data_IF_409756501460
#
_entry.id   IF_409756501460
#
_cell.length_a   1.000
_cell.length_b   1.000
_cell.length_c   1.000
_cell.angle_alpha   90.00
_cell.angle_beta   90.00
_cell.angle_gamma   90.00
#
_symmetry.space_group_name_H-M   'P 1'
#
loop_
_entity.id
_entity.type
_entity.pdbx_description
1 polymer ?
#
# COMPACT_ATOMS: atom_id res chain seq x y z
N UNK A 1 -13.11 9.12 -13.42
CA UNK A 1 -12.59 8.77 -12.08
C UNK A 1 -14.14 8.09 -11.39
N UNK A 2 -14.06 6.76 -10.86
CA UNK A 2 -15.53 6.11 -10.49
C UNK A 2 -15.50 6.75 -9.81
N UNK A 3 -16.85 7.18 -9.04
CA UNK A 3 -17.37 7.94 -7.67
C UNK A 3 -17.16 6.75 -6.43
N UNK A 4 -17.08 7.33 -5.54
CA UNK A 4 -16.76 6.15 -4.44
C UNK A 4 -17.98 5.42 -3.96
N UNK A 5 -18.97 5.74 -4.49
CA UNK A 5 -20.32 5.26 -4.27
C UNK A 5 -20.53 3.71 -5.50
N UNK A 6 -19.91 3.77 -6.53
CA UNK A 6 -19.80 2.66 -7.63
C UNK A 6 -18.50 2.13 -7.25
N UNK A 7 -17.70 2.02 -6.22
CA UNK A 7 -16.96 1.07 -5.46
C UNK A 7 -17.37 0.64 -4.58
N UNK A 8 -18.51 1.52 -3.45
CA UNK A 8 -19.02 0.87 -2.50
C UNK A 8 -19.62 0.09 -2.91
N UNK A 9 -20.67 0.08 -4.05
CA UNK A 9 -21.94 -0.80 -4.47
C UNK A 9 -21.27 -2.30 -4.69
N UNK A 10 -20.57 -1.67 -6.05
CA UNK A 10 -19.45 -3.49 -6.35
C UNK A 10 -19.29 -4.47 -4.53
N UNK A 11 -18.81 -3.74 -3.39
CA UNK A 11 -17.79 -3.71 -2.82
C UNK A 11 -19.39 -4.73 -1.56
N UNK A 12 -20.34 -4.22 -1.56
CA UNK A 12 -21.50 -4.73 -1.37
C UNK A 12 -22.22 -6.08 -1.96
N UNK A 13 -22.30 -5.58 -3.20
CA UNK A 13 -22.70 -6.87 -4.20
C UNK A 13 -21.90 -7.99 -4.05
N UNK A 14 -20.25 -8.54 -3.62
CA UNK A 14 -19.40 -8.86 -3.93
C UNK A 14 -19.61 -9.73 -2.19
N UNK A 15 -19.79 -8.75 -1.10
CA UNK A 15 -20.36 -9.61 0.22
C UNK A 15 -21.37 -10.44 0.21
N UNK A 16 -22.48 -9.53 -0.65
CA UNK A 16 -23.60 -10.71 -0.68
C UNK A 16 -23.82 -11.91 -1.61
N UNK A 17 -22.84 -12.10 -2.59
CA UNK A 17 -22.00 -13.01 -3.31
C UNK A 17 -21.53 -13.94 -2.67
N UNK A 18 -20.27 -13.90 -1.57
CA UNK A 18 -20.03 -14.36 -0.69
C UNK A 18 -20.57 -15.18 0.25
N UNK A 19 -21.38 -14.40 0.91
CA UNK A 19 -22.30 -15.27 1.88
C UNK A 19 -23.00 -15.92 1.33
N UNK A 20 -23.61 -16.13 -0.36
CA UNK A 20 -24.70 -17.35 -0.73
C UNK A 20 -23.66 -18.62 -1.06
N UNK A 21 -22.74 -18.43 -1.53
CA UNK A 21 -21.24 -19.46 -1.40
C UNK A 21 -20.86 -19.98 0.31
N UNK A 22 -20.98 -19.23 1.00
CA UNK A 22 -20.45 -19.66 2.41
C UNK A 22 -21.55 -20.67 2.92
N UNK A 23 -20.48 -21.84 3.36
CA UNK A 23 -21.66 -22.94 4.45
C UNK A 23 -21.92 -22.87 5.26
N UNK A 24 -21.63 -22.05 6.18
CA UNK A 24 -21.25 -21.70 7.51
C UNK A 24 -22.39 -19.82 8.05
N UNK A 25 -23.14 -20.29 6.58
CA UNK A 25 -24.34 -18.97 6.59
C UNK A 25 -25.95 -19.93 6.08
N UNK A 26 -26.15 -19.47 7.13
CA UNK A 26 -28.25 -19.90 7.07
C UNK A 26 -28.89 -19.38 5.71
N UNK A 27 -29.59 -20.69 5.64
CA UNK A 27 -30.52 -20.86 4.25
C UNK A 27 -31.40 -19.32 4.26
N UNK A 28 -31.92 -18.84 5.20
CA UNK A 28 -32.24 -17.66 5.43
C UNK A 28 -31.89 -17.02 4.96
N UNK A 29 -30.54 -16.62 5.59
CA UNK A 29 -29.66 -15.50 5.24
C UNK A 29 -28.73 -15.24 3.85
N UNK A 30 -28.54 -16.76 3.10
CA UNK A 30 -28.62 -16.78 1.85
C UNK A 30 -29.47 -16.26 1.15
N UNK A 31 -31.02 -16.52 1.38
CA UNK A 31 -32.15 -16.05 0.27
C UNK A 31 -32.02 -14.74 0.65
N UNK A 32 -32.03 -14.03 1.62
CA UNK A 32 -31.86 -12.79 1.30
C UNK A 32 -30.80 -11.86 1.18
N UNK A 33 -29.72 -12.29 0.62
CA UNK A 33 -28.86 -12.24 0.17
C UNK A 33 -29.00 -12.40 -1.57
N UNK A 34 -29.96 -13.59 -2.03
CA UNK A 34 -30.17 -13.65 -3.16
C UNK A 34 -31.36 -12.36 -3.61
N UNK A 35 -31.96 -11.92 -2.70
CA UNK A 35 -33.03 -11.31 -3.51
C UNK A 35 -32.54 -9.95 -3.46
N UNK A 36 -31.63 -9.11 -2.24
CA UNK A 36 -31.01 -7.86 -2.40
C UNK A 36 -29.91 -7.74 -3.54
N UNK A 37 -29.04 -9.31 -4.56
CA UNK A 37 -28.38 -9.21 -5.54
C UNK A 37 -29.39 -9.09 -6.72
N UNK A 38 -30.67 -9.48 -6.58
CA UNK A 38 -31.56 -9.34 -7.84
C UNK A 38 -32.21 -8.21 -8.29
N UNK A 39 -32.43 -7.23 -6.55
CA UNK A 39 -33.15 -5.89 -6.81
C UNK A 39 -32.13 -5.06 -7.44
N UNK A 40 -30.58 -5.23 -6.70
CA UNK A 40 -29.38 -4.36 -7.12
C UNK A 40 -28.89 -4.59 -8.98
N UNK A 41 -29.89 -5.55 -9.59
CA UNK A 41 -29.37 -5.73 -11.45
C UNK A 41 -28.11 -6.41 -10.84
N UNK A 42 -27.75 -7.25 -10.10
CA UNK A 42 -26.56 -8.20 -9.76
C UNK A 42 -27.04 -9.38 -10.80
N UNK A 43 -26.77 -9.65 -11.78
CA UNK A 43 -26.40 -10.70 -12.93
C UNK A 43 -25.97 -12.29 -11.71
N UNK A 44 -26.50 -12.51 -11.18
CA UNK A 44 -26.42 -13.85 -10.25
C UNK A 44 -26.67 -15.14 -11.55
N UNK A 45 -25.71 -15.29 -12.37
CA UNK A 45 -25.55 -16.25 -13.22
C UNK A 45 -26.09 -17.33 -12.12
N UNK A 46 -26.42 -18.31 -12.31
CA UNK A 46 -26.78 -19.61 -11.82
C UNK A 46 -25.50 -20.62 -12.53
N UNK A 47 -24.05 -20.04 -12.18
CA UNK A 47 -23.02 -21.41 -12.83
C UNK A 47 -23.02 -22.36 -12.33
N UNK A 48 -24.13 -22.74 -12.49
CA UNK A 48 -23.47 -24.49 -12.02
C UNK A 48 -22.24 -24.77 -12.42
N UNK A 49 -21.60 -25.57 -11.62
CA UNK A 49 -19.93 -26.49 -11.53
C UNK A 49 -19.26 -25.12 -11.86
N UNK A 50 -18.46 -25.17 -10.92
CA UNK A 50 -16.73 -25.27 -10.72
C UNK A 50 -16.41 -23.87 -11.97
N UNK A 51 -16.47 -22.88 -11.61
CA UNK A 51 -15.45 -21.83 -11.69
C UNK A 51 -14.94 -21.64 -11.01
N UNK A 52 -13.89 -22.06 -11.34
CA UNK A 52 -12.44 -21.67 -10.77
C UNK A 52 -12.54 -20.68 -10.27
N UNK A 53 -12.59 -20.13 -8.56
CA UNK A 53 -12.14 -19.25 -8.28
C UNK A 53 -10.50 -18.51 -8.28
N UNK A 54 -10.01 -17.76 -9.47
CA UNK A 54 -8.97 -17.09 -9.43
C UNK A 54 -8.82 -16.24 -8.58
N UNK A 55 -8.76 -16.40 -7.35
CA UNK A 55 -8.47 -15.58 -6.44
C UNK A 55 -7.47 -15.01 -6.45
N UNK A 56 -7.90 -13.69 -7.14
CA UNK A 56 -7.52 -12.49 -7.56
C UNK A 56 -7.43 -11.65 -5.74
N UNK A 57 -6.46 -12.08 -5.08
CA UNK A 57 -6.75 -11.64 -3.43
C UNK A 57 -4.76 -10.97 -4.74
N UNK A 58 -4.68 -9.95 -5.32
CA UNK A 58 -3.46 -9.38 -5.84
C UNK A 58 -2.44 -10.05 -6.03
N UNK A 59 -2.67 -11.71 -6.54
CA UNK A 59 -1.78 -12.52 -7.23
C UNK A 59 -2.08 -12.25 -8.94
N UNK A 60 -0.81 -11.63 -8.69
CA UNK A 60 -0.42 -11.27 -10.57
C UNK A 60 -0.96 -12.31 -11.49
N UNK A 61 -1.17 -11.72 -12.49
CA UNK A 61 -1.91 -12.69 -13.41
C UNK A 61 -0.80 -13.48 -14.11
N UNK A 62 -0.94 -14.49 -13.62
CA UNK A 62 0.12 -16.09 -14.34
C UNK A 62 0.22 -15.73 -15.38
N UNK A 63 0.78 -14.90 -16.08
CA UNK A 63 1.57 -14.43 -17.54
C UNK A 63 2.80 -15.28 -17.24
N UNK A 64 2.23 -16.64 -17.96
CA UNK A 64 3.32 -17.62 -18.47
C UNK A 64 4.45 -16.92 -19.66
N UNK A 65 5.22 -15.98 -19.15
CA UNK A 65 5.82 -15.46 -20.07
C UNK A 65 6.67 -14.16 -19.79
N UNK A 66 7.80 -13.68 -18.72
CA UNK A 66 8.44 -12.60 -18.98
C UNK A 66 8.03 -11.79 -17.37
N UNK A 67 8.50 -12.58 -15.97
CA UNK A 67 10.16 -11.25 -16.34
C UNK A 67 10.88 -12.54 -15.30
N UNK A 68 12.06 -12.22 -16.24
CA UNK A 68 13.62 -12.99 -15.25
C UNK A 68 13.77 -11.96 -14.40
N UNK A 69 13.08 -10.60 -14.15
CA UNK A 69 13.71 -9.66 -12.63
C UNK A 69 12.70 -9.85 -12.39
N UNK A 70 12.96 -9.55 -10.95
CA UNK A 70 12.16 -9.29 -9.71
C UNK A 70 11.71 -8.41 -9.27
N UNK A 71 9.87 -7.80 -9.62
CA UNK A 71 9.72 -6.86 -8.93
C UNK A 71 10.08 -6.09 -8.06
N UNK A 72 10.09 -4.95 -8.02
CA UNK A 72 10.73 -3.88 -6.53
C UNK A 72 10.15 -4.10 -5.23
N UNK A 73 8.90 -4.95 -5.12
CA UNK A 73 8.40 -5.22 -4.06
C UNK A 73 9.39 -6.86 -3.59
N UNK A 74 9.44 -7.43 -4.41
CA UNK A 74 10.20 -8.31 -3.96
C UNK A 74 11.61 -8.01 -3.40
N UNK A 75 12.26 -7.00 -4.67
CA UNK A 75 13.69 -6.73 -4.14
C UNK A 75 13.81 -5.76 -2.79
N UNK A 76 12.59 -5.13 -2.04
CA UNK A 76 12.23 -4.76 -1.09
C UNK A 76 11.95 -5.57 0.09
N UNK A 77 11.99 -6.61 -0.34
CA UNK A 77 11.21 -7.72 0.73
C UNK A 77 13.05 -8.58 1.15
N UNK A 78 13.77 -8.76 -0.02
CA UNK A 78 14.78 -9.24 0.21
C UNK A 78 15.97 -8.42 1.06
N UNK A 79 15.73 -7.00 0.82
CA UNK A 79 16.44 -5.77 1.23
C UNK A 79 16.17 -5.92 3.01
N UNK A 80 14.64 -6.27 3.06
CA UNK A 80 14.46 -6.30 4.76
C UNK A 80 15.15 -7.69 5.37
N UNK A 81 14.87 -8.89 4.17
CA UNK A 81 15.50 -10.06 4.89
C UNK A 81 17.12 -9.59 5.66
N UNK A 82 17.44 -9.14 4.67
CA UNK A 82 19.32 -8.77 5.25
C UNK A 82 19.53 -7.83 5.94
N UNK A 83 18.55 -6.47 6.50
CA UNK A 83 18.44 -5.37 7.82
C UNK A 83 18.04 -6.24 9.05
N UNK A 84 17.06 -7.20 8.98
CA UNK A 84 16.27 -8.11 9.93
C UNK A 84 17.57 -8.85 11.29
N UNK A 85 18.25 -8.42 12.25
CA UNK A 85 18.53 -9.12 12.56
C UNK A 85 18.32 -10.48 13.19
N UNK A 86 17.06 -10.69 13.06
CA UNK A 86 16.04 -12.19 13.66
C UNK A 86 15.98 -12.81 12.31
N UNK A 87 16.78 -12.44 11.28
CA UNK A 87 16.57 -13.86 10.15
C UNK A 87 18.26 -14.20 10.23
N UNK A 88 17.70 -15.75 10.08
CA UNK A 88 19.07 -16.63 9.50
C UNK A 88 20.08 -15.89 8.83
N UNK A 89 21.36 -16.36 8.93
CA UNK A 89 22.42 -16.56 7.81
C UNK A 89 22.59 -17.17 6.92
N UNK A 90 21.80 -18.26 6.59
CA UNK A 90 21.87 -18.76 5.19
C UNK A 90 20.72 -18.38 4.14
N UNK A 91 19.56 -17.37 5.38
CA UNK A 91 18.34 -16.74 4.61
C UNK A 91 18.95 -15.51 4.03
N UNK A 92 19.67 -14.57 4.69
CA UNK A 92 20.58 -13.51 4.09
C UNK A 92 21.03 -13.74 3.01
N UNK A 93 22.23 -15.12 2.58
CA UNK A 93 22.77 -15.46 1.99
C UNK A 93 22.05 -15.56 0.54
N UNK A 94 21.38 -16.57 0.85
CA UNK A 94 20.43 -16.39 -0.57
C UNK A 94 19.82 -15.54 -0.73
N UNK A 95 19.00 -14.32 0.13
CA UNK A 95 18.76 -12.73 -0.31
C UNK A 95 19.91 -12.03 -1.15
N UNK A 96 21.30 -12.28 -0.55
CA UNK A 96 22.19 -11.67 -1.30
C UNK A 96 22.65 -12.03 -2.35
N UNK A 97 22.22 -13.56 -2.78
CA UNK A 97 22.71 -14.19 -3.87
C UNK A 97 21.44 -13.82 -5.03
N UNK A 98 20.38 -13.65 -4.62
CA UNK A 98 18.96 -13.56 -5.45
C UNK A 98 19.10 -11.85 -5.83
N UNK A 99 19.60 -10.98 -4.95
CA UNK A 99 19.77 -9.32 -5.27
C UNK A 99 20.56 -9.44 -6.06
N UNK A 100 21.45 -9.78 -6.09
CA UNK A 100 23.55 -9.79 -6.75
C UNK A 100 23.03 -10.47 -8.17
N UNK A 101 22.08 -11.39 -8.42
CA UNK A 101 22.58 -11.89 -9.77
C UNK A 101 21.02 -11.09 -10.52
N UNK A 102 20.49 -10.29 -9.69
CA UNK A 102 19.46 -9.37 -10.33
C UNK A 102 20.35 -7.89 -10.18
N UNK A 103 21.71 -7.69 -10.45
CA UNK A 103 22.16 -6.43 -9.77
C UNK A 103 22.81 -5.26 -10.71
N UNK A 104 22.52 -5.76 -12.08
CA UNK A 104 23.32 -4.27 -12.28
C UNK A 104 22.03 -3.15 -13.19
N UNK A 105 20.75 -3.77 -12.60
CA UNK A 105 19.75 -2.79 -13.21
C UNK A 105 19.14 -1.55 -12.05
N UNK A 106 19.25 -2.00 -10.90
CA UNK A 106 19.00 -0.98 -9.78
C UNK A 106 19.67 -0.37 -9.03
N UNK A 107 21.63 -0.05 -9.54
CA UNK A 107 21.75 0.92 -9.31
C UNK A 107 21.21 2.47 -8.99
N UNK A 108 20.17 2.39 -9.79
CA UNK A 108 19.66 3.78 -10.77
C UNK A 108 18.81 4.40 -10.21
N UNK A 109 17.70 3.54 -9.18
CA UNK A 109 16.51 3.81 -8.31
C UNK A 109 16.60 4.00 -7.03
N UNK A 110 18.10 4.23 -6.45
CA UNK A 110 18.87 5.12 -5.33
C UNK A 110 18.83 6.34 -5.78
N UNK A 111 18.87 7.08 -6.96
CA UNK A 111 18.92 8.27 -7.29
C UNK A 111 17.76 9.30 -7.22
N UNK A 112 16.43 8.12 -6.97
CA UNK A 112 15.26 8.60 -6.67
C UNK A 112 14.59 8.77 -5.40
N UNK A 113 15.52 8.01 -4.31
CA UNK A 113 14.50 7.79 -2.97
C UNK A 113 15.84 7.42 -1.45
N UNK A 114 17.09 8.18 -2.44
CA UNK A 114 18.30 8.09 -1.01
C UNK A 114 18.86 9.17 -1.06
N UNK A 115 18.24 10.27 -1.94
CA UNK A 115 18.76 11.70 -1.78
C UNK A 115 18.90 12.21 -0.24
N UNK A 116 19.84 11.94 0.46
CA UNK A 116 20.03 13.08 2.10
C UNK A 116 18.98 13.17 2.67
N UNK A 117 18.49 11.49 3.51
CA UNK A 117 17.84 11.50 4.49
C UNK A 117 18.38 12.51 5.69
N UNK A 118 19.07 13.08 5.68
CA UNK A 118 19.71 14.50 6.65
C UNK A 118 18.58 15.52 5.58
N UNK A 119 18.81 15.62 4.78
CA UNK A 119 18.08 17.11 4.13
C UNK A 119 16.67 17.04 4.12
N UNK A 120 16.08 15.24 3.41
CA UNK A 120 14.91 15.16 3.54
C UNK A 120 13.98 15.45 5.00
N UNK A 121 14.92 14.93 6.36
CA UNK A 121 14.27 15.14 7.94
C UNK A 121 14.45 16.61 8.34
N UNK A 122 15.55 17.57 7.79
CA UNK A 122 15.64 18.90 8.45
C UNK A 122 14.48 19.46 7.61
N UNK A 123 14.53 19.69 5.84
CA UNK A 123 13.15 19.68 5.40
C UNK A 123 11.89 19.78 5.74
N UNK A 124 11.75 18.56 6.57
CA UNK A 124 10.48 18.11 7.04
C UNK A 124 10.03 18.60 8.62
N UNK A 125 11.06 19.19 9.02
CA UNK A 125 11.10 19.62 10.64
C UNK A 125 10.85 20.97 10.12
N UNK A 126 11.73 21.55 8.94
CA UNK A 126 11.41 23.33 9.03
C UNK A 126 10.35 23.64 8.22
N UNK A 127 9.50 22.44 7.71
CA UNK A 127 8.04 22.38 7.89
C UNK A 127 7.19 22.90 8.50
N UNK A 128 7.50 21.93 9.63
CA UNK A 128 6.76 21.19 10.76
C UNK A 128 6.90 22.87 11.42
N UNK A 129 7.60 23.51 11.47
CA UNK A 129 8.02 25.15 12.42
C UNK A 129 7.50 26.30 11.41
N UNK A 130 7.27 26.12 9.75
CA UNK A 130 6.48 26.64 9.12
C UNK A 130 4.85 26.62 9.79
N UNK A 131 4.66 25.68 9.81
CA UNK A 131 2.89 25.65 9.95
C UNK A 131 2.37 25.86 11.38
N UNK A 132 3.66 25.94 12.62
CA UNK A 132 3.44 26.13 13.64
C UNK A 132 3.39 27.63 13.82
N UNK A 133 3.93 28.12 13.27
CA UNK A 133 4.42 30.19 12.90
C UNK A 133 2.87 30.36 12.33
N UNK A 134 1.70 29.52 11.64
CA UNK A 134 0.69 29.94 10.93
C UNK A 134 -0.70 29.68 11.81
N UNK A 135 0.18 28.36 12.55
CA UNK A 135 -1.30 28.07 13.12
C UNK A 135 -2.24 28.80 14.35
N UNK A 136 -3.16 29.20 14.33
CA UNK A 136 -3.75 30.13 15.48
C UNK A 136 -3.84 29.37 16.74
N UNK A 137 -3.31 28.01 17.05
CA UNK A 137 -3.87 27.39 18.34
C UNK A 137 -2.58 27.22 18.75
N UNK A 138 -1.49 27.61 18.27
CA UNK A 138 0.11 27.55 18.51
C UNK A 138 0.14 29.08 19.49
N UNK A 139 0.99 28.75 20.63
CA UNK A 139 1.25 29.78 21.98
C UNK A 139 2.34 30.84 21.34
N UNK A 140 1.80 31.81 21.93
CA UNK A 140 3.02 33.22 21.22
C UNK A 140 4.13 32.98 21.49
N UNK A 141 4.82 32.39 22.21
CA UNK A 141 6.00 31.29 22.82
C UNK A 141 6.96 30.57 22.00
N UNK A 142 5.72 29.55 21.59
CA UNK A 142 6.01 28.58 20.77
C UNK A 142 5.86 29.11 19.12
N UNK A 143 5.58 29.90 18.57
CA UNK A 143 5.79 30.79 17.79
C UNK A 143 7.18 31.42 17.75
N UNK A 144 7.66 32.04 18.80
CA UNK A 144 8.77 32.86 18.77
C UNK A 144 10.13 32.03 18.33
N UNK A 145 9.79 30.59 19.21
CA UNK A 145 10.92 29.60 19.15
C UNK A 145 10.76 29.11 17.10
N UNK A 146 9.63 29.01 16.75
CA UNK A 146 9.64 28.30 15.51
C UNK A 146 10.17 29.61 14.43
N UNK A 147 10.09 30.66 14.82
CA UNK A 147 10.91 31.89 13.65
C UNK A 147 12.64 32.26 14.04
N UNK A 148 12.56 31.53 14.94
CA UNK A 148 14.71 31.32 15.24
C UNK A 148 14.60 30.15 14.58
N UNK A 149 14.32 28.90 14.99
CA UNK A 149 14.49 27.97 14.22
C UNK A 149 14.44 27.80 12.99
N UNK A 150 13.59 28.48 12.22
CA UNK A 150 13.27 28.87 10.93
C UNK A 150 14.87 29.99 10.35
N UNK A 151 14.93 31.02 10.94
CA UNK A 151 16.22 31.72 10.83
C UNK A 151 17.44 31.16 10.87
N UNK A 152 17.35 30.55 11.95
CA UNK A 152 18.83 29.59 11.82
C UNK A 152 19.56 28.52 11.00
N UNK A 153 18.33 28.04 10.49
CA UNK A 153 18.56 27.54 9.15
C UNK A 153 18.47 27.68 8.14
N UNK A 154 18.24 29.08 7.15
CA UNK A 154 17.97 30.20 6.45
C UNK A 154 16.50 29.82 5.56
N UNK A 155 15.54 29.11 6.50
CA UNK A 155 14.23 29.13 5.98
C UNK A 155 13.10 30.01 5.83
N UNK A 156 12.87 30.22 4.51
CA UNK A 156 12.25 31.97 4.41
C UNK A 156 10.93 31.13 5.33
N UNK A 157 9.93 32.38 6.13
CA UNK A 157 8.54 32.18 6.61
C UNK A 157 7.46 32.82 6.02
N UNK A 158 7.42 32.24 5.15
CA UNK A 158 6.16 33.00 3.91
C UNK A 158 4.94 32.41 4.35
#
# INVERSE_FOLDING_TARGET
MSSASQVHDHRVIGGHKAAIQNPNVSEEAKERSRQILEGAGGIFEEVGETTERTKDHGSSTRYEGASESLSGNQIRGYKATLSNPRTSEDAKEKAREILEGEGEAFESTTAYTGGNTEDEHTNRVLGGYKAAVHNPNVSTAAKRHAHQVLRENDADVA
#
